data_IF_118481269339
#
_entry.id   IF_118481269339
#
_cell.length_a   1.000
_cell.length_b   1.000
_cell.length_c   1.000
_cell.angle_alpha   90.00
_cell.angle_beta   90.00
_cell.angle_gamma   90.00
#
_symmetry.space_group_name_H-M   'P 1'
#
loop_
_entity.id
_entity.type
_entity.pdbx_description
1 polymer ?
#
# COMPACT_ATOMS: atom_id res chain seq x y z
N UNK A 1 -7.21 -28.87 4.06
CA UNK A 1 -8.37 -28.62 3.14
C UNK A 1 -9.64 -27.68 3.43
N UNK A 2 -9.67 -27.70 4.80
CA UNK A 2 -11.13 -27.05 5.29
C UNK A 2 -10.79 -25.89 4.94
N UNK A 3 -9.57 -24.81 5.08
CA UNK A 3 -9.07 -23.18 5.22
C UNK A 3 -9.29 -23.22 4.06
N UNK A 4 -8.57 -24.13 3.02
CA UNK A 4 -8.57 -23.80 1.55
C UNK A 4 -9.72 -23.43 0.55
N UNK A 5 -10.80 -24.39 0.98
CA UNK A 5 -11.72 -24.25 0.93
C UNK A 5 -12.99 -23.84 0.77
N UNK A 6 -12.69 -23.24 2.35
CA UNK A 6 -14.02 -22.70 2.75
C UNK A 6 -13.25 -20.45 2.80
N UNK A 7 -12.08 -20.69 2.56
CA UNK A 7 -11.51 -19.25 2.95
C UNK A 7 -10.48 -19.02 2.05
N UNK A 8 -9.54 -19.46 1.57
CA UNK A 8 -8.53 -19.23 0.28
C UNK A 8 -9.26 -18.96 -1.21
N UNK A 9 -9.93 -20.37 -1.24
CA UNK A 9 -10.57 -20.52 -2.75
C UNK A 9 -11.32 -19.28 -2.85
N UNK A 10 -13.02 -18.76 -2.23
CA UNK A 10 -13.64 -17.94 -2.15
C UNK A 10 -13.08 -16.83 -1.90
N UNK A 11 -12.25 -16.28 -1.56
CA UNK A 11 -11.26 -15.15 -1.06
C UNK A 11 -12.11 -14.36 0.00
N UNK A 12 -12.30 -14.83 1.45
CA UNK A 12 -12.92 -14.75 2.09
C UNK A 12 -12.00 -14.04 3.19
N UNK A 13 -11.93 -13.29 3.70
CA UNK A 13 -11.45 -12.83 5.12
C UNK A 13 -12.18 -13.66 6.64
N UNK A 14 -11.05 -14.17 7.31
CA UNK A 14 -11.50 -15.12 8.98
C UNK A 14 -10.35 -14.69 9.60
N UNK A 15 -11.43 -14.65 10.99
CA UNK A 15 -10.14 -14.43 12.43
C UNK A 15 -10.43 -15.58 13.19
N UNK A 16 -9.22 -16.85 12.93
CA UNK A 16 -9.28 -17.41 13.48
C UNK A 16 -9.12 -17.52 15.22
N UNK A 17 -9.43 -17.83 16.12
CA UNK A 17 -9.46 -17.30 17.50
C UNK A 17 -8.37 -18.02 18.40
N UNK A 18 -7.44 -17.51 19.24
CA UNK A 18 -6.58 -18.12 19.66
C UNK A 18 -5.67 -18.86 19.43
N UNK A 19 -5.37 -18.52 17.38
CA UNK A 19 -4.62 -19.64 16.49
C UNK A 19 -3.15 -19.60 17.39
N UNK A 20 -2.76 -18.52 17.48
CA UNK A 20 -1.31 -18.58 18.16
C UNK A 20 -1.07 -18.19 19.59
N UNK A 21 -1.95 -18.51 20.46
CA UNK A 21 -2.00 -18.23 21.87
C UNK A 21 -1.13 -19.24 22.58
N UNK A 22 -0.49 -20.23 22.38
CA UNK A 22 0.19 -21.09 22.19
C UNK A 22 1.70 -20.65 22.55
N UNK A 23 1.83 -19.68 21.47
CA UNK A 23 3.26 -18.85 21.40
C UNK A 23 3.84 -18.79 22.28
N UNK A 24 5.73 -18.80 22.87
CA UNK A 24 6.41 -18.34 23.45
C UNK A 24 5.77 -16.58 23.53
N UNK A 25 6.30 -16.04 22.25
CA UNK A 25 5.95 -14.73 22.25
C UNK A 25 4.91 -13.66 23.18
N UNK A 26 3.11 -14.59 22.69
CA UNK A 26 2.46 -14.24 23.25
C UNK A 26 2.35 -13.49 25.03
N UNK A 27 3.04 -14.88 25.46
CA UNK A 27 3.51 -14.88 27.18
C UNK A 27 4.86 -13.74 27.46
N UNK A 28 5.88 -13.66 26.70
CA UNK A 28 7.34 -13.65 26.73
C UNK A 28 6.84 -11.84 26.72
N UNK A 29 6.57 -11.75 25.16
CA UNK A 29 6.84 -9.89 24.25
C UNK A 29 6.45 -9.03 24.59
N UNK A 30 6.77 -8.74 26.46
CA UNK A 30 6.41 -7.55 26.91
C UNK A 30 7.55 -6.38 26.84
N UNK A 31 7.48 -5.22 26.98
CA UNK A 31 8.19 -4.19 26.90
C UNK A 31 9.57 -4.19 27.92
N UNK A 32 9.34 -4.61 29.29
CA UNK A 32 10.29 -5.26 30.09
C UNK A 32 11.05 -6.54 29.50
N UNK A 33 10.92 -7.45 29.06
CA UNK A 33 11.45 -8.93 28.06
C UNK A 33 12.38 -8.13 26.96
N UNK A 34 11.40 -7.69 26.13
CA UNK A 34 12.08 -7.15 24.68
C UNK A 34 13.11 -5.81 25.18
N UNK A 35 13.42 -5.02 26.16
CA UNK A 35 14.22 -3.93 26.45
C UNK A 35 15.33 -4.50 27.10
N UNK A 36 15.48 -5.42 27.85
CA UNK A 36 16.33 -6.32 28.85
C UNK A 36 17.10 -7.67 28.06
N UNK A 37 16.09 -7.88 26.46
CA UNK A 37 17.31 -8.97 26.06
C UNK A 37 17.47 -8.21 24.37
N UNK A 38 16.84 -7.33 23.93
CA UNK A 38 17.09 -6.62 22.83
C UNK A 38 17.60 -5.05 22.62
N UNK A 39 17.02 -4.36 24.18
CA UNK A 39 17.56 -2.84 23.80
C UNK A 39 18.81 -2.33 23.13
N UNK A 40 19.65 -3.02 23.39
CA UNK A 40 21.11 -2.73 22.53
C UNK A 40 20.96 -2.47 21.29
N UNK A 41 20.05 -3.62 21.05
CA UNK A 41 19.96 -4.08 19.08
C UNK A 41 19.39 -2.39 18.51
N UNK A 42 20.07 -1.89 17.27
CA UNK A 42 20.00 -1.35 16.53
C UNK A 42 18.87 -1.28 15.51
N UNK A 43 17.73 -0.74 15.20
CA UNK A 43 16.46 -1.14 14.51
C UNK A 43 15.93 0.23 13.70
N UNK A 44 15.45 -0.78 12.75
CA UNK A 44 14.90 0.68 11.36
C UNK A 44 13.62 1.15 11.52
N UNK A 45 13.45 2.28 12.26
CA UNK A 45 11.63 2.47 12.36
C UNK A 45 11.74 3.87 11.57
N UNK A 46 10.73 3.44 10.63
CA UNK A 46 9.39 4.51 10.49
C UNK A 46 9.04 5.89 11.30
N UNK A 47 9.28 6.72 10.82
CA UNK A 47 9.22 8.07 11.54
C UNK A 47 7.91 8.33 10.75
N UNK A 48 7.25 9.96 11.22
CA UNK A 48 6.06 10.57 10.93
C UNK A 48 5.48 11.40 11.45
N UNK A 49 5.27 12.86 11.12
CA UNK A 49 4.84 13.28 11.69
C UNK A 49 3.15 13.47 12.52
N UNK A 50 2.23 13.00 11.71
CA UNK A 50 1.03 12.29 12.06
C UNK A 50 0.56 11.22 11.64
N UNK A 51 1.64 10.07 11.69
CA UNK A 51 0.92 8.96 12.26
C UNK A 51 1.00 8.03 10.98
N UNK A 52 1.22 8.80 9.41
CA UNK A 52 0.53 8.08 8.31
C UNK A 52 1.84 7.70 7.52
N UNK A 53 2.55 7.06 7.58
CA UNK A 53 3.41 6.34 6.62
C UNK A 53 2.86 6.13 4.94
N UNK A 54 3.56 5.99 4.03
CA UNK A 54 2.82 5.39 2.72
C UNK A 54 1.77 6.01 2.74
N UNK A 55 1.24 7.39 2.40
CA UNK A 55 -0.26 7.80 2.38
C UNK A 55 0.09 9.49 1.52
N UNK A 56 -1.12 9.78 1.47
CA UNK A 56 -1.08 11.67 0.67
C UNK A 56 -0.79 12.81 1.63
N UNK A 57 -0.19 13.48 1.13
CA UNK A 57 -0.19 14.36 2.14
C UNK A 57 0.73 15.56 0.92
N UNK A 58 -0.33 16.72 1.44
CA UNK A 58 0.66 17.97 0.65
C UNK A 58 0.32 17.75 -1.15
N UNK A 59 0.12 16.94 -2.12
CA UNK A 59 0.15 16.18 -3.36
C UNK A 59 0.91 15.79 -3.62
N UNK A 60 1.20 15.12 -2.55
CA UNK A 60 2.64 14.37 -2.98
C UNK A 60 1.86 12.41 -2.12
N UNK A 61 2.45 11.47 -2.88
CA UNK A 61 2.40 10.00 -2.09
C UNK A 61 4.10 10.51 -0.95
N UNK A 62 3.84 10.02 0.33
CA UNK A 62 4.45 10.16 1.10
C UNK A 62 5.10 9.16 2.00
N UNK A 63 6.21 8.46 1.72
CA UNK A 63 7.09 7.91 2.55
C UNK A 63 7.62 8.40 4.02
N UNK A 64 7.76 6.98 5.19
CA UNK A 64 8.03 8.00 6.34
C UNK A 64 9.88 7.87 6.01
N UNK A 65 9.86 8.89 7.45
CA UNK A 65 11.72 9.06 7.20
C UNK A 65 12.32 7.92 7.83
N UNK A 66 12.81 7.24 7.48
CA UNK A 66 13.48 5.81 7.96
C UNK A 66 14.94 6.05 9.30
N UNK A 67 14.41 5.96 10.55
CA UNK A 67 15.75 5.92 11.24
C UNK A 67 15.94 4.75 11.42
N UNK A 68 17.61 4.76 12.46
CA UNK A 68 18.25 4.15 13.23
C UNK A 68 18.61 4.10 14.13
N UNK A 69 17.45 3.49 15.31
CA UNK A 69 17.62 3.88 16.56
C UNK A 69 18.25 2.67 17.57
N UNK A 70 18.44 2.43 18.92
CA UNK A 70 18.32 1.31 19.68
C UNK A 70 16.79 0.92 19.92
N UNK A 71 17.04 -0.35 19.95
CA UNK A 71 15.49 -0.97 20.43
C UNK A 71 14.75 -0.40 21.65
N UNK A 72 15.47 -0.13 22.69
CA UNK A 72 15.19 0.50 24.13
C UNK A 72 14.99 1.74 23.87
N UNK A 73 15.75 2.63 23.42
CA UNK A 73 15.44 3.77 23.09
C UNK A 73 13.63 3.90 22.40
N UNK A 74 13.43 2.87 21.12
CA UNK A 74 12.49 3.08 20.48
C UNK A 74 11.19 2.64 21.78
N UNK A 75 11.50 1.68 22.26
CA UNK A 75 10.44 1.13 23.36
C UNK A 75 10.18 2.41 24.29
N UNK A 76 11.45 3.26 25.20
CA UNK A 76 11.86 4.47 25.83
C UNK A 76 10.38 5.46 25.24
N UNK A 77 10.40 5.79 23.79
CA UNK A 77 9.52 6.91 23.43
C UNK A 77 8.24 5.79 23.02
N UNK A 78 8.06 4.96 22.76
CA UNK A 78 6.70 3.98 23.32
C UNK A 78 5.82 4.37 24.54
N UNK A 79 7.07 4.60 25.71
CA UNK A 79 6.42 4.36 26.70
C UNK A 79 6.14 5.79 27.12
N UNK A 80 7.11 6.90 26.66
CA UNK A 80 6.87 8.10 27.22
C UNK A 80 7.22 9.00 25.67
N UNK A 81 5.58 9.19 24.65
CA UNK A 81 5.59 9.68 23.08
C UNK A 81 6.29 11.39 23.66
N UNK A 82 6.45 11.92 24.51
CA UNK A 82 6.29 13.11 24.81
C UNK A 82 8.33 13.38 25.16
N UNK A 83 8.91 12.11 24.82
CA UNK A 83 10.37 12.72 24.75
C UNK A 83 10.77 12.42 23.68
N UNK A 84 10.01 12.53 22.13
CA UNK A 84 10.04 12.59 21.10
C UNK A 84 8.99 13.51 20.58
N UNK A 85 8.69 14.52 21.15
CA UNK A 85 6.86 15.68 20.58
C UNK A 85 7.11 15.47 19.21
N UNK A 86 5.75 15.53 18.39
CA UNK A 86 5.45 15.72 16.91
C UNK A 86 6.11 14.21 15.84
N UNK A 87 6.36 13.42 16.70
CA UNK A 87 7.39 12.45 15.92
C UNK A 87 6.40 11.04 16.30
N UNK A 88 5.77 10.41 15.55
CA UNK A 88 5.15 8.86 15.56
C UNK A 88 6.38 8.24 14.94
N UNK A 89 6.28 6.84 15.85
CA UNK A 89 7.18 5.64 15.30
C UNK A 89 6.58 4.06 15.11
N UNK A 90 7.47 3.97 14.47
CA UNK A 90 6.67 2.31 13.70
C UNK A 90 7.38 1.87 13.21
N UNK A 91 7.50 0.17 13.98
CA UNK A 91 8.34 -0.75 13.22
C UNK A 91 7.67 -1.62 11.99
N UNK A 92 7.81 -1.20 11.13
CA UNK A 92 6.95 -1.48 9.49
C UNK A 92 7.36 -1.96 8.01
N UNK A 93 8.87 -2.12 8.22
CA UNK A 93 9.55 -2.75 7.35
C UNK A 93 8.68 -4.17 6.93
N UNK A 94 8.76 -4.07 5.47
CA UNK A 94 7.92 -5.08 4.69
C UNK A 94 9.03 -6.53 3.96
N UNK A 95 10.12 -6.36 4.11
CA UNK A 95 10.85 -6.86 3.31
C UNK A 95 11.43 -8.14 3.90
N UNK A 96 10.60 -8.93 4.70
CA UNK A 96 11.18 -10.35 5.31
C UNK A 96 11.54 -9.58 6.85
N UNK A 97 11.75 -8.61 7.49
CA UNK A 97 12.31 -8.02 8.41
C UNK A 97 12.35 -8.91 9.95
N UNK A 98 11.38 -9.83 9.75
CA UNK A 98 11.34 -11.08 10.80
C UNK A 98 12.65 -12.31 10.59
N UNK A 99 12.88 -12.49 9.26
CA UNK A 99 14.15 -13.23 9.12
C UNK A 99 15.54 -12.72 9.12
N UNK A 100 15.38 -11.41 9.03
CA UNK A 100 16.55 -10.73 9.09
C UNK A 100 16.55 -9.74 10.50
N UNK A 101 16.54 -8.70 10.67
CA UNK A 101 16.24 -7.83 11.93
C UNK A 101 15.81 -8.49 13.03
N UNK A 102 14.79 -9.16 12.94
CA UNK A 102 14.62 -10.03 14.02
C UNK A 102 14.28 -11.23 14.05
N UNK A 103 15.48 -12.31 13.58
CA UNK A 103 15.99 -13.51 13.54
C UNK A 103 15.64 -14.31 14.55
N UNK A 104 16.69 -13.06 15.92
CA UNK A 104 16.38 -14.00 17.62
C UNK A 104 15.09 -14.31 17.83
N UNK A 105 14.16 -13.54 17.77
CA UNK A 105 12.76 -13.56 17.99
C UNK A 105 11.98 -14.67 17.00
N UNK A 106 12.36 -15.81 16.06
CA UNK A 106 11.48 -16.42 15.28
C UNK A 106 11.61 -17.93 15.98
N UNK A 107 12.09 -18.06 16.94
CA UNK A 107 12.19 -19.33 17.94
C UNK A 107 10.83 -18.83 19.18
N UNK A 108 10.27 -17.79 18.85
CA UNK A 108 9.15 -17.42 20.23
C UNK A 108 7.82 -17.38 19.32
N UNK A 109 7.58 -17.41 17.46
CA UNK A 109 6.90 -17.68 17.06
C UNK A 109 6.47 -18.64 15.45
N UNK A 110 7.30 -19.00 15.64
CA UNK A 110 7.37 -20.07 14.37
C UNK A 110 8.47 -19.07 13.31
N UNK A 111 8.82 -19.88 11.69
CA UNK A 111 8.97 -19.14 10.61
C UNK A 111 7.59 -19.74 9.70
N UNK A 112 6.37 -20.09 10.36
CA UNK A 112 5.54 -19.84 9.21
C UNK A 112 4.08 -20.92 10.39
N UNK A 113 2.80 -21.03 10.28
CA UNK A 113 2.28 -21.87 10.40
C UNK A 113 1.49 -23.33 9.73
N UNK A 114 2.05 -23.98 10.45
CA UNK A 114 2.29 -25.25 9.63
C UNK A 114 0.42 -25.56 8.71
N UNK A 115 -0.21 -25.34 9.52
CA UNK A 115 -1.53 -25.78 8.93
C UNK A 115 -1.83 -24.60 7.58
N UNK A 116 -1.26 -23.21 7.75
CA UNK A 116 -1.35 -22.06 6.28
C UNK A 116 -0.18 -23.11 5.29
N UNK A 117 0.69 -22.96 5.84
CA UNK A 117 2.12 -24.00 4.84
C UNK A 117 1.35 -24.83 4.07
N UNK A 118 1.07 -26.05 4.88
CA UNK A 118 -0.22 -26.96 4.19
C UNK A 118 -1.31 -26.87 3.37
N UNK A 119 -2.08 -25.46 4.04
CA UNK A 119 -2.89 -25.40 2.92
C UNK A 119 -2.81 -24.62 1.90
N UNK A 120 -1.13 -23.93 1.39
CA UNK A 120 -0.98 -22.99 0.31
C UNK A 120 -0.41 -24.15 -0.40
N UNK A 121 0.48 -24.92 -0.20
CA UNK A 121 1.35 -25.87 -0.46
C UNK A 121 2.81 -25.55 -0.50
N UNK A 122 3.22 -24.19 0.05
CA UNK A 122 4.85 -24.28 0.62
C UNK A 122 4.86 -22.79 1.20
N UNK A 123 5.93 -22.43 1.93
CA UNK A 123 6.42 -22.09 2.89
C UNK A 123 6.05 -20.22 2.72
N UNK A 124 5.84 -19.59 3.53
CA UNK A 124 5.66 -18.17 3.48
C UNK A 124 6.93 -17.32 2.67
N UNK A 125 6.56 -16.65 1.39
CA UNK A 125 7.79 -15.86 0.79
C UNK A 125 8.48 -14.53 1.60
N UNK A 126 7.85 -14.06 2.79
CA UNK A 126 8.67 -13.11 3.81
C UNK A 126 7.57 -13.78 5.33
N UNK A 127 8.18 -13.00 6.16
CA UNK A 127 7.20 -12.88 7.55
C UNK A 127 7.54 -11.50 8.11
N UNK A 128 7.23 -10.64 8.73
CA UNK A 128 7.58 -9.64 9.15
C UNK A 128 7.10 -8.95 10.40
N UNK A 129 7.81 -8.93 11.21
CA UNK A 129 7.78 -7.96 12.69
C UNK A 129 7.07 -6.77 12.76
N UNK A 130 6.03 -6.19 13.53
CA UNK A 130 5.38 -5.29 13.54
C UNK A 130 4.96 -4.75 14.83
N UNK A 131 5.84 -3.10 15.16
CA UNK A 131 5.33 -2.60 16.96
C UNK A 131 5.16 -1.50 16.47
N UNK A 132 4.27 -0.55 17.37
CA UNK A 132 4.33 0.66 17.33
C UNK A 132 3.18 1.53 18.05
N UNK A 133 3.26 3.02 17.95
CA UNK A 133 2.21 3.78 18.41
C UNK A 133 0.71 3.83 17.81
N UNK A 134 -0.32 3.58 18.88
CA UNK A 134 -1.96 3.68 18.04
C UNK A 134 -2.06 4.95 17.26
N UNK A 135 -0.80 5.84 17.03
CA UNK A 135 -0.84 7.22 15.91
C UNK A 135 -0.68 6.84 14.76
N UNK A 136 0.09 5.50 14.68
CA UNK A 136 0.57 4.96 13.59
C UNK A 136 -0.33 4.45 13.16
N UNK A 137 -0.91 5.06 11.83
CA UNK A 137 -1.55 4.42 10.57
C UNK A 137 -1.24 4.07 9.39
N UNK A 138 -1.54 2.52 9.17
CA UNK A 138 -1.23 2.05 7.03
C UNK A 138 -2.20 2.43 6.90
N UNK A 139 -2.33 3.46 5.83
CA UNK A 139 -3.32 3.78 4.91
C UNK A 139 -4.00 2.85 3.84
N UNK A 140 -4.89 2.90 2.94
CA UNK A 140 -5.69 1.61 2.72
C UNK A 140 -5.09 1.42 1.38
N UNK A 141 -4.98 0.41 1.45
CA UNK A 141 -3.61 -0.40 0.33
C UNK A 141 -4.24 -1.48 -0.13
N UNK A 142 -3.89 -2.23 -0.93
CA UNK A 142 -3.96 -4.00 -1.14
C UNK A 142 -2.49 -4.77 -1.63
N UNK A 143 -2.53 -6.25 -0.95
CA UNK A 143 -1.45 -6.63 -1.55
C UNK A 143 -1.34 -7.67 -2.76
N UNK A 144 -0.85 -7.81 -3.10
CA UNK A 144 -0.68 -9.34 -4.10
C UNK A 144 -0.65 -10.71 -3.09
N UNK A 145 -0.54 -10.74 -1.69
CA UNK A 145 -0.01 -11.99 -0.95
C UNK A 145 -1.07 -12.37 -0.20
N UNK A 146 -1.71 -14.31 -0.27
CA UNK A 146 -2.19 -14.54 0.83
C UNK A 146 -1.37 -14.16 2.25
N UNK A 147 -2.29 -13.34 3.10
CA UNK A 147 -1.90 -12.73 4.47
C UNK A 147 -2.20 -13.67 5.55
N UNK A 148 -1.01 -13.84 6.71
CA UNK A 148 -1.56 -14.33 8.07
C UNK A 148 -0.86 -13.77 9.06
N UNK A 149 -1.91 -12.85 9.15
CA UNK A 149 -1.62 -11.74 10.44
C UNK A 149 -2.09 -11.74 11.74
N UNK A 150 -0.97 -11.94 12.19
CA UNK A 150 -0.95 -12.78 13.97
C UNK A 150 -0.23 -11.50 15.09
N UNK A 151 -1.56 -11.20 15.65
CA UNK A 151 -1.61 -9.87 16.98
C UNK A 151 -0.58 -10.77 18.05
N UNK A 152 -0.04 -10.54 18.50
CA UNK A 152 1.11 -11.24 20.02
C UNK A 152 0.48 -10.74 21.05
N UNK A 153 0.63 -9.02 20.74
CA UNK A 153 0.11 -8.16 21.71
C UNK A 153 -0.81 -6.86 21.80
N UNK A 154 -1.86 -6.39 22.44
CA UNK A 154 -2.52 -5.38 22.14
C UNK A 154 -3.91 -6.00 20.98
N UNK A 155 -3.67 -4.96 19.88
CA UNK A 155 -5.17 -5.19 19.24
C UNK A 155 -4.75 -4.46 17.91
N UNK A 156 -5.13 -4.91 16.96
CA UNK A 156 -5.20 -4.28 15.13
C UNK A 156 -6.59 -4.38 14.92
N UNK A 157 -6.93 -3.38 14.22
CA UNK A 157 -8.52 -2.59 13.52
C UNK A 157 -8.27 -2.52 12.34
N UNK A 158 -8.79 -3.15 11.58
CA UNK A 158 -8.77 -3.19 10.24
C UNK A 158 -10.23 -3.12 9.67
N UNK A 159 -10.00 -1.68 8.49
CA UNK A 159 -11.10 -1.52 7.56
C UNK A 159 -10.94 -2.42 6.35
N UNK A 160 -11.47 -3.20 5.82
CA UNK A 160 -11.48 -4.34 4.66
C UNK A 160 -12.57 -3.61 3.80
N UNK A 161 -12.25 -3.86 2.34
CA UNK A 161 -12.85 -3.98 0.86
C UNK A 161 -12.74 -5.20 0.04
N UNK A 162 -13.38 -5.73 0.12
CA UNK A 162 -13.00 -7.01 -1.26
C UNK A 162 -12.87 -6.50 -2.63
N UNK A 163 -11.62 -7.27 -3.29
CA UNK A 163 -11.42 -6.94 -4.31
C UNK A 163 -12.48 -6.44 -5.86
N UNK A 164 -13.75 -6.81 -5.51
CA UNK A 164 -14.55 -6.37 -6.32
C UNK A 164 -14.95 -4.65 -6.24
N UNK A 165 -14.74 -4.41 -5.26
CA UNK A 165 -15.16 -2.82 -4.83
C UNK A 165 -14.34 -1.63 -5.77
N UNK A 166 -13.26 -2.66 -6.53
CA UNK A 166 -12.24 -1.61 -6.83
C UNK A 166 -12.60 -0.52 -8.15
N UNK A 167 -14.33 -0.67 -8.65
CA UNK A 167 -14.78 0.38 -9.24
C UNK A 167 -15.14 1.28 -8.96
N UNK A 168 -15.13 1.60 -7.02
CA UNK A 168 -15.88 2.43 -5.99
C UNK A 168 -14.45 3.16 -5.77
N UNK A 169 -13.52 2.58 -5.58
CA UNK A 169 -12.32 2.77 -4.79
C UNK A 169 -11.29 3.68 -5.63
N UNK A 170 -11.05 5.23 -5.26
CA UNK A 170 -10.51 5.86 -6.43
C UNK A 170 -9.09 6.10 -6.34
N UNK A 171 -8.37 5.98 -7.42
CA UNK A 171 -7.12 6.56 -7.35
C UNK A 171 -6.49 7.43 -8.26
N UNK A 172 -5.13 8.00 -7.63
CA UNK A 172 -4.60 9.40 -7.82
C UNK A 172 -3.25 8.80 -8.59
N UNK A 173 -2.58 9.29 -9.13
CA UNK A 173 -1.33 9.23 -9.73
C UNK A 173 -0.63 10.35 -9.03
N UNK A 174 0.60 10.00 -8.56
CA UNK A 174 1.04 11.54 -7.50
C UNK A 174 2.37 11.16 -7.38
N UNK A 175 3.23 12.39 -8.04
CA UNK A 175 4.64 12.21 -7.17
C UNK A 175 5.00 11.65 -5.73
N UNK A 176 5.86 10.80 -6.43
CA UNK A 176 6.79 10.55 -5.25
C UNK A 176 7.28 11.30 -3.78
N UNK A 177 7.11 11.25 -2.63
CA UNK A 177 8.03 12.02 -1.85
C UNK A 177 8.18 11.33 -0.43
N UNK A 178 9.19 11.96 0.35
CA UNK A 178 9.53 11.35 1.85
C UNK A 178 9.51 12.39 2.71
N UNK A 179 9.35 12.19 3.84
CA UNK A 179 9.76 13.40 5.16
C UNK A 179 11.04 13.03 5.70
N UNK A 180 11.29 14.28 6.01
CA UNK A 180 13.00 14.60 6.38
C UNK A 180 12.76 15.22 7.58
N UNK A 181 12.94 14.74 8.74
CA UNK A 181 13.06 15.57 9.90
C UNK A 181 13.98 17.03 10.19
N UNK A 182 13.95 17.96 10.56
CA UNK A 182 14.37 19.38 10.73
C UNK A 182 14.69 18.96 12.38
N UNK A 183 16.49 19.21 12.67
CA UNK A 183 16.22 19.03 14.18
C UNK A 183 16.89 20.42 14.77
N UNK A 184 15.80 20.86 15.42
CA UNK A 184 15.88 22.63 16.10
C UNK A 184 16.54 22.12 16.89
N UNK A 185 17.66 22.73 17.55
CA UNK A 185 18.27 22.82 19.03
C UNK A 185 17.33 23.29 19.95
N UNK A 186 16.84 22.39 21.31
CA UNK A 186 15.63 22.73 22.11
C UNK A 186 14.46 22.59 22.10
N UNK A 187 13.92 22.18 20.35
CA UNK A 187 12.84 22.10 20.12
C UNK A 187 12.57 20.60 19.34
N UNK A 188 11.09 20.48 19.42
CA UNK A 188 10.93 18.95 18.85
C UNK A 188 11.13 19.26 17.49
N UNK A 189 11.07 18.07 16.79
CA UNK A 189 11.71 18.00 15.59
C UNK A 189 10.27 17.89 14.48
N UNK A 190 10.65 18.92 13.53
CA UNK A 190 9.69 19.54 12.34
C UNK A 190 9.88 18.59 11.56
N UNK A 191 9.13 18.36 10.61
CA UNK A 191 8.88 17.96 8.88
C UNK A 191 8.56 18.70 7.89
N UNK A 192 9.83 18.42 6.84
CA UNK A 192 8.89 18.79 5.76
C UNK A 192 8.89 17.29 4.72
N UNK A 193 8.62 17.81 3.52
CA UNK A 193 8.20 16.70 2.29
C UNK A 193 9.19 16.80 1.45
N UNK A 194 10.06 16.04 1.21
CA UNK A 194 10.95 15.98 0.24
C UNK A 194 10.64 14.94 -0.81
N UNK A 195 10.30 15.99 -2.55
CA UNK A 195 10.32 14.97 -3.25
C UNK A 195 11.50 14.04 -3.79
N UNK A 196 11.01 12.72 -4.50
CA UNK A 196 12.04 12.18 -4.85
C UNK A 196 12.15 12.14 -6.55
N UNK A 197 13.44 12.45 -7.37
CA UNK A 197 13.55 12.43 -8.53
C UNK A 197 13.36 14.19 -9.16
N UNK A 198 13.83 15.10 -8.24
CA UNK A 198 14.31 16.36 -8.28
C UNK A 198 15.82 16.20 -8.61
N UNK A 199 16.62 15.70 -9.66
CA UNK A 199 17.97 16.22 -9.74
C UNK A 199 18.32 17.75 -9.44
N UNK A 200 19.13 17.53 -8.65
CA UNK A 200 20.47 19.02 -7.94
C UNK A 200 21.11 19.12 -8.46
N UNK A 201 21.25 19.47 -10.14
CA UNK A 201 21.81 20.19 -11.13
C UNK A 201 20.51 20.92 -11.63
N UNK A 202 20.51 22.44 -11.18
CA UNK A 202 20.98 23.70 -11.86
C UNK A 202 21.32 24.95 -10.38
N UNK A 203 22.14 25.05 -10.59
CA UNK A 203 22.25 26.31 -9.75
C UNK A 203 22.14 27.24 -10.44
N UNK A 204 21.34 27.93 -9.59
CA UNK A 204 21.09 29.74 -9.72
C UNK A 204 20.03 29.91 -8.87
N UNK A 205 19.98 30.08 -7.53
CA UNK A 205 18.96 31.18 -7.03
C UNK A 205 19.02 32.47 -7.42
N UNK A 206 17.75 32.85 -8.11
CA UNK A 206 17.65 34.65 -8.21
C UNK A 206 15.98 34.07 -8.03
N UNK A 207 15.87 34.71 -6.96
CA UNK A 207 14.49 35.40 -6.48
C UNK A 207 13.34 35.91 -7.43
N UNK A 208 12.34 35.09 -6.92
CA UNK A 208 10.80 35.72 -7.25
C UNK A 208 11.03 37.24 -7.19
N UNK A 209 11.13 38.59 -7.32
CA UNK A 209 10.56 39.64 -7.21
C UNK A 209 9.75 39.74 -7.62
N UNK A 210 8.16 40.45 -7.27
CA UNK A 210 6.97 41.23 -7.77
C UNK A 210 7.41 42.20 -8.85
N UNK A 211 6.41 42.28 -10.05
CA UNK A 211 6.15 43.39 -10.75
C UNK A 211 5.12 42.93 -11.89
N UNK A 212 3.63 44.03 -11.54
CA UNK A 212 3.16 44.35 -12.22
C UNK A 212 3.86 45.34 -13.57
N UNK A 213 3.55 45.29 -14.64
CA UNK A 213 3.42 45.96 -15.40
C UNK A 213 3.05 45.78 -17.15
N UNK A 214 1.81 46.30 -17.44
CA UNK A 214 1.33 46.09 -19.15
C UNK A 214 1.77 46.48 -20.44
N UNK A 215 2.00 45.65 -21.34
CA UNK A 215 1.34 46.21 -22.60
C UNK A 215 1.10 45.98 -23.85
N UNK A 216 0.02 46.35 -24.71
CA UNK A 216 -0.40 45.63 -26.08
C UNK A 216 0.46 45.90 -26.97
N UNK A 217 0.29 45.17 -27.90
CA UNK A 217 0.02 45.23 -29.32
C UNK A 217 -0.59 44.33 -29.91
N UNK A 218 -1.17 44.91 -31.11
CA UNK A 218 -2.13 44.51 -31.97
C UNK A 218 -1.42 43.80 -33.33
N UNK A 219 -1.91 43.09 -34.17
CA UNK A 219 -2.44 42.80 -35.76
C UNK A 219 -1.43 41.75 -36.32
N UNK A 220 -2.77 40.62 -36.92
CA UNK A 220 -3.18 40.66 -37.94
C UNK A 220 -2.18 40.24 -38.91
N UNK A 221 -2.35 39.11 -40.14
CA UNK A 221 -3.39 38.57 -41.15
C UNK A 221 -3.43 37.28 -41.27
N UNK A 222 -4.30 36.26 -41.24
CA UNK A 222 -4.82 35.76 -42.46
C UNK A 222 -4.59 35.55 -44.05
N UNK A 223 -4.64 33.78 -43.71
CA UNK A 223 -4.69 33.62 -45.44
C UNK A 223 -6.28 32.47 -45.51
N UNK A 224 -7.27 32.87 -46.16
CA UNK A 224 -8.26 32.52 -46.48
C UNK A 224 -8.07 30.77 -47.25
N UNK A 225 -9.49 30.35 -46.46
CA UNK A 225 -10.32 29.19 -47.36
C UNK A 225 -10.38 28.74 -48.84
N UNK A 226 -10.35 27.35 -49.61
CA UNK A 226 -11.39 26.82 -50.08
C UNK A 226 -12.71 26.24 -50.22
N UNK A 227 -13.61 26.84 -50.06
CA UNK A 227 -15.04 25.59 -50.17
C UNK A 227 -15.01 24.53 -50.94
N UNK A 228 -15.88 23.92 -51.53
CA UNK A 228 -17.19 23.49 -50.76
C UNK A 228 -18.10 22.07 -51.61
N UNK A 229 -18.77 20.85 -51.54
CA UNK A 229 -19.51 19.86 -51.98
C UNK A 229 -20.48 19.38 -51.03
N UNK A 230 -21.62 20.22 -51.14
CA UNK A 230 -22.38 18.97 -50.56
C UNK A 230 -22.99 17.68 -51.38
N UNK A 231 -23.53 16.26 -50.54
CA UNK A 231 -24.46 16.01 -50.16
C UNK A 231 -25.25 15.11 -49.43
N UNK A 232 -26.45 15.23 -48.90
CA UNK A 232 -27.33 14.53 -48.32
C UNK A 232 -27.20 13.07 -48.32
N UNK A 233 -27.02 12.16 -47.38
CA UNK A 233 -27.57 10.70 -47.28
C UNK A 233 -28.53 10.32 -45.92
N UNK A 234 -29.53 10.85 -45.29
CA UNK A 234 -29.91 9.70 -43.88
C UNK A 234 -29.67 8.59 -43.94
N UNK A 235 -29.40 7.42 -43.22
CA UNK A 235 -29.91 6.29 -43.00
C UNK A 235 -29.14 5.42 -41.68
N UNK A 236 -29.83 4.90 -40.75
CA UNK A 236 -30.09 4.32 -40.18
C UNK A 236 -28.71 2.92 -39.41
N UNK A 237 -28.70 3.10 -37.87
CA UNK A 237 -27.81 1.93 -36.99
C UNK A 237 -28.19 0.60 -37.40
N UNK A 238 -26.98 -0.01 -37.58
CA UNK A 238 -26.72 -1.10 -37.71
C UNK A 238 -25.37 -1.65 -36.33
N UNK A 239 -25.64 -2.58 -35.99
CA UNK A 239 -24.52 -3.32 -34.95
C UNK A 239 -23.92 -4.76 -35.47
N UNK A 240 -22.60 -3.67 -35.16
CA UNK A 240 -21.22 -4.39 -35.74
C UNK A 240 -21.07 -5.83 -34.57
N UNK A 241 -21.72 -6.96 -34.97
CA UNK A 241 -20.96 -8.22 -34.44
C UNK A 241 -19.77 -8.10 -33.65
N UNK A 242 -19.80 -8.79 -32.33
CA UNK A 242 -18.60 -9.60 -31.20
C UNK A 242 -17.50 -10.51 -31.93
N UNK A 243 -18.01 -10.80 -33.40
CA UNK A 243 -16.91 -11.82 -33.77
C UNK A 243 -15.85 -11.46 -34.21
N UNK A 244 -15.66 -9.91 -34.58
CA UNK A 244 -14.41 -9.57 -35.36
C UNK A 244 -13.15 -9.29 -34.15
N UNK A 245 -13.31 -9.30 -33.29
CA UNK A 245 -12.40 -9.21 -31.67
C UNK A 245 -11.70 -10.35 -31.19
N UNK A 246 -12.58 -11.46 -31.64
CA UNK A 246 -11.86 -12.75 -31.17
C UNK A 246 -10.98 -13.38 -32.15
N UNK A 247 -11.28 -12.69 -33.78
CA UNK A 247 -9.96 -14.18 -34.31
C UNK A 247 -8.93 -12.83 -34.40
N UNK A 248 -8.71 -11.66 -33.85
CA UNK A 248 -7.50 -11.08 -33.88
C UNK A 248 -6.53 -11.95 -32.28
N UNK A 249 -7.50 -12.30 -31.66
CA UNK A 249 -6.52 -12.89 -30.47
C UNK A 249 -6.01 -14.06 -30.21
N UNK A 250 -6.14 -14.54 -31.58
CA UNK A 250 -5.81 -16.41 -32.30
C UNK A 250 -4.52 -16.24 -32.30
N UNK A 251 -3.80 -15.79 -33.16
CA UNK A 251 -2.49 -15.28 -33.80
C UNK A 251 -0.96 -15.28 -33.07
N UNK A 252 -1.23 -14.43 -31.56
CA UNK A 252 -0.24 -14.39 -30.74
C UNK A 252 0.42 -15.65 -29.96
N UNK A 253 1.13 -16.67 -30.27
CA UNK A 253 2.20 -17.69 -29.74
C UNK A 253 2.78 -16.57 -29.02
N UNK A 254 2.45 -16.37 -27.58
CA UNK A 254 2.94 -16.08 -26.04
C UNK A 254 3.38 -17.64 -25.60
N UNK A 255 4.91 -17.88 -25.52
CA UNK A 255 5.97 -19.13 -24.99
C UNK A 255 5.19 -18.47 -23.69
N UNK A 256 4.80 -19.58 -22.67
CA UNK A 256 4.21 -19.89 -21.35
C UNK A 256 4.88 -20.03 -20.55
N UNK A 257 6.70 -20.18 -21.15
CA UNK A 257 7.66 -19.87 -20.24
C UNK A 257 8.08 -18.54 -19.98
N UNK A 258 8.04 -17.59 -20.79
CA UNK A 258 8.99 -16.30 -20.85
C UNK A 258 7.83 -15.48 -19.63
N UNK A 259 6.67 -15.58 -19.70
CA UNK A 259 5.11 -15.23 -18.66
C UNK A 259 6.40 -14.82 -17.13
N UNK A 260 6.23 -16.22 -17.14
CA UNK A 260 6.90 -16.91 -15.81
C UNK A 260 7.67 -16.19 -15.23
N UNK A 261 8.94 -16.49 -16.02
CA UNK A 261 9.95 -15.71 -15.75
C UNK A 261 10.24 -14.34 -15.84
N UNK A 262 8.88 -13.37 -16.34
CA UNK A 262 9.20 -11.69 -16.07
C UNK A 262 8.12 -11.68 -15.25
N UNK A 263 7.04 -12.36 -14.40
CA UNK A 263 6.00 -11.97 -13.64
C UNK A 263 6.84 -11.92 -11.86
N UNK A 264 8.18 -12.69 -12.35
CA UNK A 264 8.38 -13.24 -10.28
C UNK A 264 9.13 -12.15 -9.92
N UNK A 265 9.34 -11.01 -10.82
CA UNK A 265 10.12 -10.16 -9.74
C UNK A 265 9.54 -8.50 -9.33
N UNK A 266 8.40 -8.31 -9.40
CA UNK A 266 7.86 -7.67 -8.88
C UNK A 266 6.66 -7.76 -7.67
N UNK A 267 7.63 -7.59 -6.50
CA UNK A 267 6.47 -7.05 -5.25
C UNK A 267 6.28 -6.27 -5.45
N UNK A 268 5.30 -5.71 -4.24
CA UNK A 268 5.17 -4.50 -3.97
C UNK A 268 6.25 -3.35 -3.76
N UNK A 269 7.53 -3.89 -3.34
CA UNK A 269 8.56 -3.65 -3.26
C UNK A 269 9.07 -3.27 -4.68
N UNK A 270 8.88 -3.65 -5.70
CA UNK A 270 9.65 -3.61 -6.42
C UNK A 270 9.08 -2.51 -7.52
N UNK A 271 7.51 -1.84 -7.01
CA UNK A 271 6.68 -0.73 -7.72
C UNK A 271 7.62 0.45 -6.86
N UNK A 272 7.95 0.38 -5.85
CA UNK A 272 8.66 1.07 -4.46
C UNK A 272 9.97 1.35 -4.44
N UNK A 273 10.58 0.43 -4.91
CA UNK A 273 12.33 0.54 -4.53
C UNK A 273 12.73 0.88 -6.11
N UNK A 274 12.33 0.99 -6.95
CA UNK A 274 12.79 1.69 -8.12
C UNK A 274 12.29 3.44 -7.74
N UNK A 275 13.61 4.24 -7.16
CA UNK A 275 13.83 5.49 -6.77
C UNK A 275 13.53 5.94 -8.06
N UNK A 276 13.10 5.52 -9.38
CA UNK A 276 13.50 6.00 -10.80
C UNK A 276 11.70 6.61 -10.97
N UNK A 277 10.62 5.43 -10.05
CA UNK A 277 9.15 5.91 -10.31
C UNK A 277 8.99 7.42 -9.95
N UNK A 278 8.53 8.43 -10.58
CA UNK A 278 8.44 9.70 -10.32
C UNK A 278 7.21 9.80 -9.87
N UNK A 279 6.14 8.68 -10.16
CA UNK A 279 4.89 9.18 -10.24
C UNK A 279 4.34 7.72 -9.49
N UNK A 280 3.36 7.36 -8.57
CA UNK A 280 2.90 6.28 -7.60
C UNK A 280 1.50 6.66 -7.70
N UNK A 281 0.71 5.28 -8.08
CA UNK A 281 -0.65 5.18 -8.33
C UNK A 281 -0.88 4.91 -6.74
N UNK A 282 -2.15 5.74 -6.14
CA UNK A 282 -2.34 5.46 -4.58
C UNK A 282 -3.57 5.56 -4.53
N UNK A 283 -4.50 5.15 -3.44
CA UNK A 283 -5.84 5.09 -3.01
C UNK A 283 -5.91 6.60 -2.41
N UNK A 284 -6.81 7.23 -2.69
CA UNK A 284 -6.62 9.17 -2.55
C UNK A 284 -8.03 9.04 -1.59
N UNK A 285 -8.79 7.98 -0.99
CA UNK A 285 -9.47 8.20 -0.04
C UNK A 285 -9.17 7.87 1.71
N UNK A 286 -9.29 8.56 2.51
CA UNK A 286 -9.83 8.04 3.78
C UNK A 286 -10.82 7.55 3.93
N UNK A 287 -10.69 5.68 4.67
CA UNK A 287 -12.05 4.91 4.44
C UNK A 287 -12.46 5.39 6.04
N UNK A 288 -11.88 5.87 6.78
CA UNK A 288 -12.71 6.58 8.15
C UNK A 288 -13.15 7.93 8.10
N UNK A 289 -13.23 8.53 7.50
CA UNK A 289 -13.71 9.88 7.18
C UNK A 289 -13.72 10.06 5.99
N UNK A 290 -14.80 9.51 4.68
CA UNK A 290 -14.76 8.93 2.74
C UNK A 290 -15.41 10.85 2.49
N UNK A 291 -14.21 11.72 1.74
CA UNK A 291 -14.95 12.57 1.37
C UNK A 291 -15.72 12.98 -0.19
N UNK A 292 -16.90 12.20 0.52
CA UNK A 292 -18.26 11.94 -0.52
C UNK A 292 -18.49 13.13 -1.37
N UNK A 293 -18.47 13.90 -1.16
CA UNK A 293 -18.43 15.31 -2.67
C UNK A 293 -17.10 15.22 -3.39
N UNK A 294 -16.18 14.66 -3.07
CA UNK A 294 -14.88 14.55 -4.36
C UNK A 294 -15.12 12.58 -4.96
N UNK A 295 -15.93 12.17 -3.92
CA UNK A 295 -15.84 10.66 -4.56
C UNK A 295 -16.73 9.47 -3.84
N UNK A 296 -18.04 10.35 -4.82
CA UNK A 296 -19.76 9.71 -4.29
C UNK A 296 -19.63 8.39 -5.17
N UNK A 297 -18.63 7.56 -6.16
CA UNK A 297 -19.00 6.54 -6.03
C UNK A 297 -18.31 5.23 -4.95
N UNK A 298 -17.82 5.80 -3.79
CA UNK A 298 -17.32 5.36 -2.16
C UNK A 298 -18.13 4.94 -1.99
N UNK A 299 -19.48 5.26 -1.64
CA UNK A 299 -20.84 5.14 -1.23
C UNK A 299 -21.45 3.72 -1.49
N UNK A 300 -20.92 3.48 -2.82
CA UNK A 300 -21.15 1.73 -2.97
C UNK A 300 -20.64 0.42 -2.40
N UNK A 301 -19.18 1.30 -1.70
CA UNK A 301 -17.76 0.15 -1.26
C UNK A 301 -18.42 -0.69 -0.05
N UNK A 302 -18.20 -1.82 0.29
CA UNK A 302 -18.98 -2.27 1.09
C UNK A 302 -17.37 -2.38 2.43
N UNK A 303 -17.85 -2.04 3.12
CA UNK A 303 -17.00 -2.05 4.33
C UNK A 303 -17.21 -3.07 5.35
N UNK A 304 -15.84 -3.38 5.72
CA UNK A 304 -15.93 -4.98 6.42
C UNK A 304 -15.22 -4.12 7.96
N UNK A 305 -15.39 -4.06 8.93
CA UNK A 305 -14.58 -3.84 10.08
C UNK A 305 -14.36 -4.84 10.98
N UNK A 306 -13.24 -5.17 11.32
CA UNK A 306 -12.73 -6.38 12.02
C UNK A 306 -11.16 -5.83 12.91
N UNK A 307 -11.49 -6.56 14.04
CA UNK A 307 -10.60 -6.32 15.34
C UNK A 307 -10.10 -8.13 15.56
N UNK A 308 -8.70 -7.54 15.27
CA UNK A 308 -7.61 -9.01 15.93
C UNK A 308 -6.89 -8.90 17.09
N UNK A 309 -7.16 -9.39 17.96
CA UNK A 309 -6.86 -9.66 19.41
C UNK A 309 -5.54 -10.34 19.61
N UNK A 310 -4.95 -10.25 20.78
CA UNK A 310 -3.56 -10.71 21.11
C UNK A 310 -3.97 -12.39 21.10
N UNK A 311 -3.38 -13.04 20.45
CA UNK A 311 -3.58 -14.66 19.98
C UNK A 311 -4.32 -15.07 18.91
N UNK A 312 -5.32 -14.23 18.23
CA UNK A 312 -5.91 -14.29 17.33
C UNK A 312 -5.26 -14.11 15.87
N UNK A 313 -5.57 -14.58 14.65
CA UNK A 313 -4.76 -15.09 13.36
C UNK A 313 -5.69 -13.82 12.45
N UNK A 314 -5.96 -13.08 11.66
CA UNK A 314 -6.50 -12.33 10.74
C UNK A 314 -5.66 -13.27 9.38
N UNK A 315 -6.78 -14.28 8.77
CA UNK A 315 -6.15 -14.69 7.29
C UNK A 315 -7.17 -13.26 6.47
N UNK A 316 -6.03 -12.07 5.88
CA UNK A 316 -6.58 -11.04 4.61
C UNK A 316 -5.79 -11.74 3.70
N UNK A 317 -7.13 -12.03 2.48
CA UNK A 317 -7.10 -12.54 1.52
C UNK A 317 -5.71 -11.46 0.31
N UNK A 318 -5.55 -12.28 -0.77
CA UNK A 318 -4.55 -11.34 -1.91
C UNK A 318 -6.30 -10.54 -2.38
N UNK A 319 -4.97 -9.60 -2.47
CA UNK A 319 -6.29 -7.94 -3.01
C UNK A 319 -7.29 -7.54 -2.28
N UNK A 320 -7.37 -8.15 -1.43
CA UNK A 320 -8.25 -7.25 -0.30
C UNK A 320 -7.86 -5.83 -0.16
N UNK A 321 -8.46 -4.94 -0.05
CA UNK A 321 -7.94 -3.43 0.28
C UNK A 321 -8.14 -3.21 1.79
N UNK A 322 -7.63 -2.97 2.33
CA UNK A 322 -7.25 -2.58 3.85
C UNK A 322 -6.38 -1.45 4.32
N UNK A 323 -7.35 -0.77 5.44
CA UNK A 323 -6.60 -0.40 6.12
C UNK A 323 -6.53 -0.26 7.58
N UNK A 324 -5.71 -0.08 8.36
CA UNK A 324 -4.79 -0.45 9.81
C UNK A 324 -4.49 0.52 11.11
N UNK A 325 -5.47 0.08 12.03
CA UNK A 325 -4.89 0.82 13.14
C UNK A 325 -5.11 -0.33 14.15
N UNK A 326 -4.18 0.17 15.49
CA UNK A 326 -3.54 0.01 16.34
C UNK A 326 -3.77 0.00 17.84
N UNK A 327 -3.88 -0.58 18.64
CA UNK A 327 -3.48 -0.58 20.20
C UNK A 327 -2.23 0.14 20.30
N UNK A 328 -1.64 1.07 21.35
CA UNK A 328 -0.32 1.78 21.52
C UNK A 328 0.36 0.82 21.89
N UNK A 329 1.56 0.10 21.60
CA UNK A 329 2.49 -0.94 21.72
C UNK A 329 2.06 -2.06 21.29
N UNK A 330 1.04 -2.03 20.52
CA UNK A 330 0.66 -3.84 19.50
C UNK A 330 2.07 -4.00 18.86
N UNK A 331 2.14 -5.39 19.22
CA UNK A 331 2.90 -6.34 18.60
C UNK A 331 2.19 -7.23 17.97
N UNK A 332 2.57 -7.39 16.45
CA UNK A 332 2.17 -8.56 15.67
C UNK A 332 3.03 -9.15 14.68
N UNK A 333 2.99 -10.24 14.23
CA UNK A 333 3.91 -10.91 12.86
C UNK A 333 2.81 -11.46 12.09
N UNK A 334 2.89 -10.88 11.01
CA UNK A 334 2.41 -11.32 10.01
C UNK A 334 3.55 -12.48 8.66
N UNK A 335 2.48 -13.48 8.27
CA UNK A 335 3.50 -14.37 7.22
C UNK A 335 2.96 -14.14 5.52
N UNK A 336 3.48 -13.48 4.65
CA UNK A 336 3.05 -13.27 3.38
C UNK A 336 3.19 -15.19 2.71
N UNK A 337 2.38 -15.22 2.25
CA UNK A 337 2.40 -16.29 1.06
C UNK A 337 2.01 -15.61 -0.70
N UNK A 338 2.82 -15.49 -1.65
CA UNK A 338 2.57 -15.56 -2.57
C UNK A 338 0.98 -15.58 -3.19
N UNK A 339 0.24 -14.96 -3.86
CA UNK A 339 -1.06 -15.31 -4.41
C UNK A 339 -0.93 -16.30 -5.84
N UNK A 340 -2.12 -17.57 -5.73
CA UNK A 340 -1.92 -17.89 -7.13
C UNK A 340 -2.54 -16.83 -7.97
N UNK A 341 -2.03 -16.91 -9.08
CA UNK A 341 -1.69 -16.59 -10.39
C UNK A 341 -2.84 -17.20 -11.25
N UNK A 342 -4.12 -17.39 -10.60
CA UNK A 342 -5.37 -18.19 -10.97
C UNK A 342 -6.39 -17.21 -12.02
N UNK A 343 -7.60 -18.26 -12.29
CA UNK A 343 -9.06 -17.14 -12.68
C UNK A 343 -8.93 -16.29 -11.74
N UNK A 344 -8.88 -15.96 -10.57
CA UNK A 344 -9.18 -14.26 -9.69
C UNK A 344 -8.18 -13.79 -10.15
N UNK A 345 -6.88 -13.79 -10.10
CA UNK A 345 -6.02 -12.61 -10.58
C UNK A 345 -6.61 -12.20 -11.69
N UNK A 346 -6.51 -13.29 -12.95
CA UNK A 346 -7.29 -12.73 -14.41
C UNK A 346 -7.96 -12.17 -14.36
N UNK A 347 -9.18 -12.08 -13.55
CA UNK A 347 -10.32 -11.37 -13.29
C UNK A 347 -10.30 -9.94 -12.98
N UNK A 348 -9.43 -10.23 -12.09
CA UNK A 348 -9.23 -8.61 -11.75
C UNK A 348 -8.54 -7.79 -12.60
N UNK A 349 -6.89 -8.28 -13.46
CA UNK A 349 -6.77 -7.49 -14.70
C UNK A 349 -7.55 -7.12 -15.45
N UNK A 350 -8.69 -7.83 -15.76
CA UNK A 350 -9.89 -7.74 -16.52
C UNK A 350 -10.57 -6.49 -16.05
N UNK A 351 -11.19 -6.60 -14.77
CA UNK A 351 -11.57 -5.40 -14.19
C UNK A 351 -10.86 -4.00 -14.31
N UNK A 352 -9.61 -4.17 -13.38
CA UNK A 352 -8.59 -3.76 -13.84
C UNK A 352 -8.66 -2.59 -15.50
N UNK A 353 -8.82 -3.16 -16.31
CA UNK A 353 -8.35 -3.04 -18.11
C UNK A 353 -9.87 -2.43 -18.53
N UNK A 354 -11.13 -2.84 -17.77
CA UNK A 354 -11.84 -2.20 -18.24
C UNK A 354 -12.45 -1.03 -17.68
N UNK A 355 -12.56 -0.52 -16.10
CA UNK A 355 -12.44 0.85 -15.33
C UNK A 355 -11.44 1.72 -15.99
N UNK A 356 -10.32 1.69 -16.76
CA UNK A 356 -9.33 2.31 -17.00
C UNK A 356 -9.95 3.16 -18.80
N UNK A 357 -10.36 1.44 -19.05
CA UNK A 357 -10.78 1.83 -20.75
C UNK A 357 -12.33 2.74 -20.70
N UNK A 358 -13.04 2.47 -19.83
CA UNK A 358 -14.29 3.27 -19.19
C UNK A 358 -13.92 5.01 -18.71
N UNK A 359 -12.72 4.89 -18.22
CA UNK A 359 -12.65 6.15 -17.53
C UNK A 359 -13.20 6.50 -16.09
N UNK A 360 -13.55 5.55 -15.60
CA UNK A 360 -14.13 5.24 -13.97
C UNK A 360 -12.73 5.71 -12.90
N UNK A 361 -11.83 4.75 -13.40
CA UNK A 361 -10.91 4.69 -12.10
C UNK A 361 -9.42 4.87 -12.97
N UNK A 362 -9.16 5.58 -13.57
CA UNK A 362 -7.78 5.99 -14.87
C UNK A 362 -6.70 5.84 -14.03
N UNK A 363 -6.51 6.01 -12.62
CA UNK A 363 -5.09 6.05 -11.85
C UNK A 363 -4.80 4.78 -10.80
N UNK A 364 -6.15 3.85 -11.02
CA UNK A 364 -5.59 2.39 -10.67
C UNK A 364 -4.66 1.83 -11.88
N UNK A 365 -3.73 1.54 -10.81
CA UNK A 365 -2.34 0.55 -11.46
C UNK A 365 -2.80 -0.30 -12.34
N UNK A 366 -2.39 -0.70 -13.36
CA UNK A 366 -2.51 -1.84 -13.91
C UNK A 366 -2.39 -3.65 -13.49
N UNK A 367 -3.00 -4.28 -13.47
CA UNK A 367 -2.43 -5.93 -12.50
C UNK A 367 -1.71 -6.13 -14.58
N UNK A 368 -0.61 -7.09 -13.99
CA UNK A 368 0.44 -7.39 -15.23
C UNK A 368 0.20 -8.81 -16.07
#
# INVERSE_FOLDING_TARGET
MEFYRDWVCPNIPVVIKNAVKHWPAVKKWSYKYLRENFGEKLVQVAATPNGYADAIADGFFVMPEELRMTFGDFINILENPNSLPGTILYIQSQNGNMSEEWADLVEDCGKDLGWATEAFGEPPSAANFWMGDHRAVTSMHRDPFENIYCVVRGHKDFILHPPIDLPWIPYETLPAARYESIKNPGASPTYKIVPLGTDQNNGNSKELTEGCKTEKDDSSEACMRKECGNSHNTTSAESGSISKIVDDLSESKICEETVAETLKSESMEALFTDSSKSNVPWICIDPEKPDLNSYPLYANATQVKVRVHAGDVLFLPAHWFHHVKQSHGCIAVNYWYDMKYDHRYANQAFITALLRKSGLNTGCPPLF
#
